data_IF_252697063523
#
_entry.id   IF_252697063523
#
_cell.length_a   1.000
_cell.length_b   1.000
_cell.length_c   1.000
_cell.angle_alpha   90.00
_cell.angle_beta   90.00
_cell.angle_gamma   90.00
#
_symmetry.space_group_name_H-M   'P 1'
#
loop_
_entity.id
_entity.type
_entity.pdbx_description
1 polymer ?
#
# COMPACT_ATOMS: atom_id res chain seq x y z
N UNK A 1 -3.44 -57.29 2.40
CA UNK A 1 -3.48 -55.89 1.15
C UNK A 1 -5.02 -55.68 1.25
N UNK A 2 -5.60 -55.01 2.25
CA UNK A 2 -6.81 -54.36 1.91
C UNK A 2 -7.14 -53.57 1.18
N UNK A 3 -8.28 -53.73 -0.06
CA UNK A 3 -8.80 -52.63 -0.90
C UNK A 3 -9.44 -51.18 -0.42
N UNK A 4 -9.47 -51.06 0.82
CA UNK A 4 -9.98 -49.91 1.12
C UNK A 4 -9.38 -49.10 1.11
N UNK A 5 -8.11 -49.00 0.79
CA UNK A 5 -7.10 -47.58 0.38
C UNK A 5 -6.88 -47.04 -0.80
N UNK A 6 -7.28 -47.55 -1.75
CA UNK A 6 -7.28 -47.07 -3.23
C UNK A 6 -8.93 -46.67 -3.52
N UNK A 7 -10.11 -46.23 -2.60
CA UNK A 7 -11.23 -45.64 -2.95
C UNK A 7 -10.97 -44.14 -2.70
N UNK A 8 -10.03 -43.90 -1.64
CA UNK A 8 -9.85 -43.02 -1.18
C UNK A 8 -8.80 -41.46 -2.05
N UNK A 9 -8.10 -42.25 -2.25
CA UNK A 9 -6.96 -41.29 -3.58
C UNK A 9 -7.65 -40.73 -4.80
N UNK A 10 -8.91 -41.45 -5.11
CA UNK A 10 -9.42 -41.62 -6.44
C UNK A 10 -10.28 -39.97 -6.26
N UNK A 11 -11.29 -40.00 -5.17
CA UNK A 11 -12.20 -39.34 -4.77
C UNK A 11 -11.37 -37.42 -4.43
N UNK A 12 -10.08 -37.91 -3.76
CA UNK A 12 -9.18 -36.29 -3.35
C UNK A 12 -8.69 -35.74 -4.80
N UNK A 13 -8.26 -36.47 -5.92
CA UNK A 13 -7.85 -35.90 -7.35
C UNK A 13 -8.82 -35.48 -7.94
N UNK A 14 -9.95 -36.36 -7.79
CA UNK A 14 -11.42 -35.62 -8.61
C UNK A 14 -12.02 -34.34 -8.07
N UNK A 15 -11.80 -34.15 -7.04
CA UNK A 15 -12.43 -32.67 -5.73
C UNK A 15 -11.58 -31.88 -6.48
N UNK A 16 -10.03 -32.15 -6.36
CA UNK A 16 -9.29 -31.45 -6.56
C UNK A 16 -9.16 -30.75 -8.08
N UNK A 17 -9.49 -31.49 -9.20
CA UNK A 17 -9.59 -30.85 -10.59
C UNK A 17 -10.90 -30.21 -10.74
N UNK A 18 -11.82 -30.11 -9.77
CA UNK A 18 -12.94 -29.91 -10.12
C UNK A 18 -13.07 -28.27 -9.42
N UNK A 19 -12.65 -28.10 -8.46
CA UNK A 19 -11.99 -27.03 -7.68
C UNK A 19 -11.63 -26.46 -8.31
N UNK A 20 -9.88 -26.70 -9.02
CA UNK A 20 -9.13 -26.24 -9.90
C UNK A 20 -9.88 -25.49 -11.06
N UNK A 21 -11.28 -26.64 -11.78
CA UNK A 21 -12.05 -25.97 -13.18
C UNK A 21 -12.96 -24.58 -12.49
N UNK A 22 -13.07 -24.67 -11.18
CA UNK A 22 -14.34 -23.85 -10.90
C UNK A 22 -13.31 -22.59 -10.71
N UNK A 23 -12.17 -22.51 -10.29
CA UNK A 23 -11.24 -21.35 -9.94
C UNK A 23 -10.36 -21.24 -11.41
N UNK A 24 -10.67 -21.99 -12.32
CA UNK A 24 -10.03 -21.33 -13.11
C UNK A 24 -10.37 -19.87 -14.10
N UNK A 25 -11.84 -19.43 -13.90
CA UNK A 25 -12.44 -18.48 -14.65
C UNK A 25 -11.85 -17.03 -14.16
N UNK A 26 -11.66 -17.11 -12.58
CA UNK A 26 -11.50 -16.33 -11.86
C UNK A 26 -9.69 -15.85 -11.82
N UNK A 27 -8.86 -16.97 -11.90
CA UNK A 27 -7.84 -16.89 -12.14
C UNK A 27 -7.49 -16.78 -13.12
N UNK A 28 -8.29 -17.04 -14.17
CA UNK A 28 -7.81 -15.66 -15.81
C UNK A 28 -7.99 -14.66 -15.87
N UNK A 29 -9.47 -14.24 -14.13
CA UNK A 29 -9.50 -12.74 -15.08
C UNK A 29 -8.42 -12.14 -13.76
N UNK A 30 -8.27 -12.65 -12.27
CA UNK A 30 -6.72 -11.80 -11.97
C UNK A 30 -5.40 -12.18 -13.11
N UNK A 31 -5.31 -12.65 -13.47
CA UNK A 31 -3.75 -12.71 -14.51
C UNK A 31 -3.90 -11.64 -15.29
N UNK A 32 -5.12 -11.57 -16.34
CA UNK A 32 -5.38 -10.71 -16.71
C UNK A 32 -5.07 -9.33 -16.88
N UNK A 33 -6.07 -9.12 -15.82
CA UNK A 33 -5.84 -7.71 -14.99
C UNK A 33 -4.57 -7.06 -14.50
N UNK A 34 -3.84 -8.41 -14.09
CA UNK A 34 -2.65 -8.34 -13.52
C UNK A 34 -1.52 -7.88 -14.69
N UNK A 35 -1.39 -8.71 -15.35
CA UNK A 35 -0.54 -8.97 -16.61
C UNK A 35 -0.57 -7.75 -17.69
N UNK A 36 -1.76 -7.57 -17.93
CA UNK A 36 -2.36 -6.19 -18.92
C UNK A 36 -1.82 -5.22 -19.06
N UNK A 37 -1.31 -4.38 -17.49
CA UNK A 37 -0.84 -3.69 -16.92
C UNK A 37 0.57 -3.63 -17.04
N UNK A 38 1.06 -5.13 -16.86
CA UNK A 38 2.78 -4.97 -17.04
C UNK A 38 2.90 -4.73 -17.93
N UNK A 39 2.46 -5.62 -19.23
CA UNK A 39 2.68 -5.75 -20.39
C UNK A 39 2.88 -4.35 -21.54
N UNK A 40 1.89 -3.43 -20.54
CA UNK A 40 1.99 -2.24 -20.80
C UNK A 40 2.93 -0.88 -20.60
N UNK A 41 3.12 -1.75 -19.19
CA UNK A 41 4.52 -0.99 -18.55
C UNK A 41 5.78 -1.06 -19.25
N UNK A 42 5.50 -2.33 -19.90
CA UNK A 42 6.99 -3.02 -20.00
C UNK A 42 7.07 -2.17 -21.74
N UNK A 43 5.99 -2.11 -22.23
CA UNK A 43 6.16 -1.33 -23.72
C UNK A 43 6.69 0.18 -23.62
N UNK A 44 5.61 0.45 -22.56
CA UNK A 44 6.04 1.88 -22.51
C UNK A 44 7.33 2.44 -21.87
N UNK A 45 7.88 1.33 -20.86
CA UNK A 45 9.50 1.53 -20.63
C UNK A 45 10.31 1.42 -21.82
N UNK A 46 10.04 0.96 -22.65
CA UNK A 46 11.28 0.84 -24.13
C UNK A 46 10.81 1.85 -24.79
N UNK A 47 9.76 2.87 -24.73
CA UNK A 47 9.07 3.88 -25.56
C UNK A 47 9.80 5.28 -25.70
N UNK A 48 9.47 6.18 -26.59
CA UNK A 48 10.58 7.23 -26.40
C UNK A 48 9.07 8.30 -26.50
N UNK A 49 9.93 9.62 -25.33
CA UNK A 49 8.69 10.06 -24.55
C UNK A 49 8.54 11.43 -25.89
N UNK A 50 7.37 11.72 -25.96
CA UNK A 50 7.15 12.04 -26.97
C UNK A 50 6.87 13.99 -26.39
N UNK A 51 7.59 14.95 -27.18
CA UNK A 51 7.97 16.15 -26.82
C UNK A 51 6.50 17.36 -26.68
N UNK A 52 5.81 16.21 -27.44
CA UNK A 52 3.99 16.83 -26.95
C UNK A 52 3.25 16.14 -26.12
N UNK A 53 4.07 15.51 -25.38
CA UNK A 53 2.77 14.55 -24.43
C UNK A 53 2.78 13.12 -25.03
N UNK A 54 3.05 12.37 -23.79
CA UNK A 54 2.65 10.60 -24.40
C UNK A 54 3.79 9.93 -24.92
N UNK A 55 3.75 8.03 -25.61
CA UNK A 55 4.68 8.01 -25.58
C UNK A 55 4.62 7.64 -27.25
N UNK A 56 5.83 7.78 -27.60
CA UNK A 56 5.75 6.84 -29.49
C UNK A 56 5.99 5.28 -29.15
N UNK A 57 6.14 4.38 -30.19
CA UNK A 57 6.14 3.14 -29.88
C UNK A 57 7.84 3.11 -30.57
N UNK A 58 8.75 3.31 -30.00
CA UNK A 58 10.07 2.93 -30.81
C UNK A 58 10.93 2.33 -29.37
N UNK A 59 11.35 0.91 -30.17
CA UNK A 59 12.32 0.48 -29.75
C UNK A 59 13.74 0.88 -28.58
N UNK A 60 13.63 2.11 -27.78
CA UNK A 60 14.52 2.64 -27.16
C UNK A 60 14.73 2.33 -25.81
N UNK A 61 16.42 2.26 -25.22
CA UNK A 61 16.86 1.87 -23.93
C UNK A 61 17.58 3.44 -23.43
N UNK A 62 17.04 4.28 -24.54
CA UNK A 62 17.95 5.58 -23.45
C UNK A 62 17.15 5.89 -22.36
N UNK A 63 15.74 5.32 -22.01
CA UNK A 63 15.06 6.19 -20.62
C UNK A 63 15.91 5.28 -20.00
N UNK A 64 16.53 3.70 -19.48
CA UNK A 64 17.35 2.86 -18.75
C UNK A 64 18.76 3.76 -19.17
N UNK A 65 19.18 3.97 -19.90
CA UNK A 65 20.38 5.34 -19.57
C UNK A 65 20.59 6.61 -18.98
N UNK A 66 19.42 6.65 -18.28
CA UNK A 66 18.97 8.36 -17.00
C UNK A 66 18.95 7.08 -15.88
N UNK A 67 18.84 5.97 -15.50
CA UNK A 67 18.50 5.49 -14.69
C UNK A 67 20.10 6.34 -13.59
N UNK A 68 20.88 6.00 -13.83
CA UNK A 68 21.72 6.83 -12.67
C UNK A 68 21.62 8.02 -12.33
N UNK A 69 20.66 9.34 -12.71
CA UNK A 69 20.95 10.43 -12.86
C UNK A 69 19.03 10.07 -11.81
N UNK A 70 18.91 9.23 -11.54
CA UNK A 70 17.28 8.64 -11.07
C UNK A 70 17.70 7.86 -9.87
N UNK A 71 18.69 7.62 -9.37
CA UNK A 71 19.33 6.78 -8.28
C UNK A 71 18.89 7.47 -6.99
N UNK A 72 19.39 9.19 -6.51
CA UNK A 72 18.99 9.36 -5.51
C UNK A 72 17.17 9.78 -4.77
N UNK A 73 16.56 9.66 -5.94
CA UNK A 73 14.85 9.92 -5.69
C UNK A 73 14.61 8.11 -5.33
N UNK A 74 15.19 7.11 -6.01
CA UNK A 74 15.02 6.29 -5.69
C UNK A 74 15.44 5.48 -4.28
N UNK A 75 16.97 5.61 -4.05
CA UNK A 75 17.26 5.45 -2.44
C UNK A 75 16.00 6.26 -1.54
N UNK A 76 16.01 7.71 -1.70
CA UNK A 76 14.99 8.17 -0.37
C UNK A 76 14.03 7.51 -0.71
N UNK A 77 13.45 6.92 -2.00
CA UNK A 77 11.69 6.44 -1.49
C UNK A 77 11.75 5.08 -1.05
N UNK A 78 13.00 4.63 -1.09
CA UNK A 78 13.38 2.60 -0.41
C UNK A 78 13.92 3.11 0.95
N UNK A 79 14.60 4.14 1.69
CA UNK A 79 14.46 4.97 2.53
C UNK A 79 13.47 5.16 3.20
N UNK A 80 12.62 5.44 2.54
CA UNK A 80 11.36 6.36 3.16
C UNK A 80 10.63 5.04 3.92
N UNK A 81 10.55 4.37 2.38
CA UNK A 81 9.36 3.19 2.69
C UNK A 81 10.28 1.88 4.33
N UNK A 82 11.13 2.11 4.07
CA UNK A 82 11.62 1.17 5.39
C UNK A 82 11.78 1.61 6.45
N UNK A 83 11.81 3.09 6.88
CA UNK A 83 11.64 3.56 7.91
C UNK A 83 9.58 3.41 7.94
N UNK A 84 8.88 3.98 7.28
CA UNK A 84 8.03 3.90 7.79
C UNK A 84 7.15 2.57 8.01
N UNK A 85 7.63 1.73 7.23
CA UNK A 85 7.61 0.08 7.65
C UNK A 85 7.83 -0.29 9.20
N UNK A 86 9.10 0.31 9.58
CA UNK A 86 9.65 -0.11 10.90
C UNK A 86 8.64 0.47 11.46
N UNK A 87 8.41 2.10 11.51
CA UNK A 87 7.09 2.72 12.64
C UNK A 87 6.09 2.07 12.73
N UNK A 88 5.74 1.76 11.56
CA UNK A 88 3.98 1.00 11.38
C UNK A 88 4.02 -0.23 12.32
N UNK A 89 5.11 -0.99 12.32
CA UNK A 89 5.63 -2.05 13.02
C UNK A 89 5.86 -1.82 14.27
N UNK A 90 6.36 -0.37 14.91
CA UNK A 90 6.24 -0.79 16.07
C UNK A 90 5.44 -0.39 17.25
N UNK A 91 4.39 0.34 16.24
CA UNK A 91 2.91 1.31 16.40
C UNK A 91 2.26 -0.08 16.63
N UNK A 92 2.09 -0.37 15.46
CA UNK A 92 0.57 -1.68 15.44
C UNK A 92 1.14 -2.52 16.21
N UNK A 93 2.34 -3.54 16.60
CA UNK A 93 2.22 -4.32 17.27
C UNK A 93 1.45 -4.40 18.45
N UNK A 94 2.07 -3.21 19.86
CA UNK A 94 1.80 -2.99 20.88
C UNK A 94 -0.08 -2.80 21.17
N UNK A 95 -0.38 -2.04 20.02
CA UNK A 95 -1.58 -1.68 19.53
C UNK A 95 -2.37 -3.19 19.60
N UNK A 96 -1.89 -4.22 18.40
CA UNK A 96 -2.71 -4.70 18.02
C UNK A 96 -2.59 -5.91 19.05
N UNK A 97 -0.94 -6.16 19.77
CA UNK A 97 -1.58 -7.14 21.23
C UNK A 97 -1.87 -6.46 22.59
N UNK A 98 -1.83 -5.42 22.81
CA UNK A 98 -3.14 -4.36 23.72
C UNK A 98 -4.44 -5.28 23.33
N UNK A 99 -4.94 -4.75 22.54
CA UNK A 99 -6.67 -5.20 21.58
C UNK A 99 -6.63 -6.47 21.69
N UNK A 100 -5.57 -7.38 21.35
CA UNK A 100 -5.99 -8.98 21.33
C UNK A 100 -6.27 -9.64 22.33
N UNK A 101 -5.03 -9.38 23.73
CA UNK A 101 -4.91 -10.34 24.93
C UNK A 101 -4.92 -9.44 26.14
N UNK A 102 -5.16 -8.00 26.04
CA UNK A 102 -5.26 -7.36 27.66
C UNK A 102 -7.04 -6.33 27.59
N UNK A 103 -7.47 -6.34 26.24
CA UNK A 103 -9.35 -5.96 26.04
C UNK A 103 -9.94 -6.97 26.04
N UNK A 104 -10.57 -6.80 27.22
CA UNK A 104 -12.30 -8.03 27.09
C UNK A 104 -13.44 -6.95 27.72
N UNK A 105 -14.45 -7.59 26.76
CA UNK A 105 -15.53 -7.63 26.53
C UNK A 105 -16.37 -6.33 25.94
N UNK A 106 -17.12 -5.67 26.14
CA UNK A 106 -17.46 -4.70 25.01
C UNK A 106 -16.32 -3.74 24.54
N UNK A 107 -15.45 -3.47 25.42
CA UNK A 107 -14.70 -2.26 25.13
C UNK A 107 -13.70 -2.64 23.84
N UNK A 108 -13.47 -4.01 23.69
CA UNK A 108 -12.75 -4.22 22.60
C UNK A 108 -13.56 -4.31 21.69
N UNK A 109 -14.68 -4.27 21.50
CA UNK A 109 -15.75 -3.66 19.82
C UNK A 109 -15.10 -2.67 19.66
N UNK A 110 -15.40 -1.52 21.13
CA UNK A 110 -15.41 -0.02 20.61
C UNK A 110 -13.89 0.03 20.29
N UNK A 111 -12.85 -0.53 20.39
CA UNK A 111 -11.42 0.32 20.05
C UNK A 111 -11.18 -0.44 19.30
N UNK A 112 -11.64 -1.35 18.45
CA UNK A 112 -11.42 -2.27 17.14
C UNK A 112 -12.37 -1.32 16.08
N UNK A 113 -13.17 -1.00 16.62
CA UNK A 113 -14.30 -0.13 15.90
C UNK A 113 -13.62 1.11 15.75
N UNK A 114 -13.21 2.24 16.49
CA UNK A 114 -12.42 3.32 16.90
C UNK A 114 -11.12 3.16 15.61
N UNK A 115 -9.93 1.60 15.59
CA UNK A 115 -9.38 1.66 14.65
C UNK A 115 -9.91 1.94 13.52
N UNK A 116 -11.23 0.54 13.10
CA UNK A 116 -11.37 0.61 11.93
C UNK A 116 -12.38 1.70 11.10
N UNK A 117 -13.19 1.95 11.75
CA UNK A 117 -14.07 3.39 11.47
C UNK A 117 -13.23 4.48 10.33
N UNK A 118 -12.39 5.16 10.62
CA UNK A 118 -11.65 5.99 9.78
C UNK A 118 -11.38 5.48 8.60
N UNK A 119 -11.05 4.29 8.47
CA UNK A 119 -11.11 3.73 7.33
C UNK A 119 -11.98 3.18 6.13
N UNK A 120 -13.08 3.54 6.68
CA UNK A 120 -14.76 3.61 5.64
C UNK A 120 -14.16 5.21 4.80
N UNK A 121 -13.97 6.00 5.41
CA UNK A 121 -13.69 6.91 4.85
C UNK A 121 -12.80 7.00 3.44
N UNK A 122 -13.11 8.20 2.61
CA UNK A 122 -12.47 8.39 0.68
C UNK A 122 -11.12 8.22 1.52
N UNK A 123 -9.68 7.85 0.96
CA UNK A 123 -8.32 8.22 1.31
C UNK A 123 -8.24 9.48 0.71
N UNK A 124 -9.11 9.90 -0.64
CA UNK A 124 -8.90 11.55 -0.90
C UNK A 124 -9.08 12.31 0.48
N UNK A 125 -10.39 12.25 0.90
CA UNK A 125 -11.09 13.30 2.18
C UNK A 125 -9.64 13.14 2.99
N UNK A 126 -9.13 11.84 3.66
CA UNK A 126 -8.08 11.58 4.57
C UNK A 126 -6.92 12.60 3.88
N UNK A 127 -6.38 12.46 2.84
CA UNK A 127 -5.45 13.07 2.60
C UNK A 127 -5.57 14.74 2.02
N UNK A 128 -6.78 15.12 2.10
CA UNK A 128 -7.13 16.50 1.87
C UNK A 128 -7.15 16.99 3.25
N UNK A 129 -7.32 16.37 4.34
CA UNK A 129 -7.80 16.35 5.85
C UNK A 129 -6.24 16.75 6.67
N UNK A 130 -5.69 15.80 5.91
CA UNK A 130 -3.86 16.27 6.30
C UNK A 130 -3.08 17.35 6.15
N UNK A 131 -3.78 17.38 4.54
CA UNK A 131 -2.72 18.38 3.90
C UNK A 131 -3.46 20.12 4.59
N UNK A 132 -4.94 20.15 4.53
CA UNK A 132 -5.19 21.35 5.61
C UNK A 132 -4.85 21.64 6.77
N UNK A 133 -4.68 20.05 7.55
CA UNK A 133 -4.20 20.41 8.86
C UNK A 133 -2.67 20.65 8.78
N UNK A 134 -2.00 20.02 8.06
CA UNK A 134 -0.55 20.57 8.25
C UNK A 134 0.08 21.76 7.46
N UNK A 135 -1.16 22.35 6.60
CA UNK A 135 -0.79 23.57 6.11
C UNK A 135 -0.22 24.84 7.05
N UNK A 136 -0.20 26.05 6.37
CA UNK A 136 0.02 27.26 7.50
C UNK A 136 -0.81 27.49 8.28
N UNK A 137 -2.26 27.33 8.05
CA UNK A 137 -3.46 27.93 9.22
C UNK A 137 -3.97 26.87 10.16
N UNK A 138 -3.35 25.38 9.79
CA UNK A 138 -3.54 24.08 10.73
C UNK A 138 -2.78 24.35 11.76
N UNK A 139 -2.41 23.27 12.08
CA UNK A 139 -0.95 22.88 13.42
C UNK A 139 -0.05 23.79 13.49
N UNK A 140 0.90 24.51 11.99
CA UNK A 140 1.49 24.69 12.20
C UNK A 140 1.04 26.47 12.64
N UNK A 141 0.51 26.97 12.69
CA UNK A 141 -0.13 28.18 13.28
C UNK A 141 -0.68 28.22 14.73
N UNK A 142 -1.09 26.78 15.25
CA UNK A 142 -1.02 26.88 16.51
C UNK A 142 0.35 26.31 17.61
N UNK A 143 1.22 25.79 17.00
CA UNK A 143 2.37 25.75 17.32
C UNK A 143 3.31 27.46 17.36
N UNK A 144 2.90 27.55 16.19
CA UNK A 144 3.35 29.43 16.43
C UNK A 144 2.89 30.19 17.37
N UNK A 145 1.26 29.94 18.08
CA UNK A 145 1.62 30.72 19.00
C UNK A 145 1.76 30.03 20.48
N UNK A 146 2.38 28.75 20.58
CA UNK A 146 2.60 28.37 21.50
C UNK A 146 4.46 28.61 21.42
N UNK A 147 4.65 29.45 20.53
CA UNK A 147 6.42 29.75 20.86
C UNK A 147 7.28 28.74 19.69
N UNK A 148 6.48 28.66 19.27
CA UNK A 148 7.89 27.41 18.20
C UNK A 148 7.55 27.91 16.98
N UNK A 149 7.53 29.18 16.65
CA UNK A 149 7.48 29.95 15.34
C UNK A 149 6.85 29.59 14.26
N UNK A 150 6.90 30.39 13.17
CA UNK A 150 7.05 29.64 11.90
C UNK A 150 7.62 28.03 11.40
N UNK A 151 6.73 27.37 12.15
CA UNK A 151 7.50 25.70 11.43
C UNK A 151 6.10 25.32 10.24
N UNK A 152 7.09 24.84 9.14
CA UNK A 152 6.62 24.50 7.54
C UNK A 152 6.67 23.17 7.64
N UNK A 153 5.53 22.15 8.28
CA UNK A 153 4.86 20.93 8.39
C UNK A 153 5.05 20.51 7.01
N UNK A 154 3.89 20.64 6.00
CA UNK A 154 3.63 20.58 4.66
C UNK A 154 4.67 20.64 4.13
N UNK A 155 5.05 19.66 2.98
CA UNK A 155 5.71 19.13 2.06
C UNK A 155 7.70 18.65 2.75
N UNK A 156 7.06 18.13 4.08
CA UNK A 156 8.47 17.61 4.42
C UNK A 156 8.52 16.29 4.46
N UNK A 157 9.02 15.30 4.82
CA UNK A 157 9.83 13.76 4.51
C UNK A 157 8.45 13.69 6.35
N UNK A 158 8.42 14.42 7.38
CA UNK A 158 7.39 14.31 8.11
C UNK A 158 5.96 13.72 7.47
N UNK A 159 5.58 14.93 7.10
CA UNK A 159 4.24 15.28 6.49
C UNK A 159 4.31 14.01 5.97
N UNK A 160 4.86 13.22 5.18
CA UNK A 160 4.73 12.20 3.32
C UNK A 160 4.57 11.09 4.94
N UNK A 161 5.58 10.53 6.01
CA UNK A 161 5.53 9.40 6.83
C UNK A 161 4.31 9.63 7.70
N UNK A 162 3.66 10.40 8.47
CA UNK A 162 2.76 10.57 9.09
C UNK A 162 1.61 10.34 8.07
N UNK A 163 1.20 10.31 6.81
CA UNK A 163 0.70 10.11 5.81
C UNK A 163 0.47 8.60 5.43
N UNK A 164 1.59 8.11 5.40
CA UNK A 164 1.78 7.13 5.19
C UNK A 164 1.63 6.22 6.51
N UNK A 165 2.29 6.43 7.40
CA UNK A 165 2.13 5.74 8.82
C UNK A 165 0.19 5.75 9.09
N UNK A 166 -0.64 6.46 9.04
CA UNK A 166 -2.20 6.41 9.54
C UNK A 166 -3.01 5.91 8.06
N UNK A 167 -2.14 5.72 7.35
CA UNK A 167 -3.02 5.06 5.97
C UNK A 167 -2.69 3.23 6.12
N UNK A 168 -1.95 3.02 7.00
CA UNK A 168 -1.20 1.48 6.81
C UNK A 168 -0.88 1.11 8.15
N UNK A 169 -1.50 1.57 9.11
CA UNK A 169 -1.53 1.27 10.20
C UNK A 169 -1.88 0.27 10.79
N UNK A 170 -2.92 0.46 11.05
CA UNK A 170 -4.62 -0.50 10.76
C UNK A 170 -4.12 -1.92 10.05
#
# INVERSE_FOLDING_TARGET
>A
MTPASRATAGGHAKRRGVAALLALPTALWYLGFLIAPLIVLVVMSVGERSPNGGYLPALTLQQYAQLPTRITPLINTVGLALTNTVICALVAFPVAYTLALKVHGNWKLVLVALVVVPFWTSFLIRTYAWMTLLGGNGLPRVLGWIGFGDIQLLNTPFAVSLGIVYNYLP
#
